data_IF_240438596317
#
_entry.id   IF_240438596317
#
_cell.length_a   1.000
_cell.length_b   1.000
_cell.length_c   1.000
_cell.angle_alpha   90.00
_cell.angle_beta   90.00
_cell.angle_gamma   90.00
#
_symmetry.space_group_name_H-M   'P 1'
#
loop_
_entity.id
_entity.type
_entity.pdbx_description
1 polymer ?
#
# COMPACT_ATOMS: atom_id res chain seq x y z
N UNK A 1 -24.75 0.39 -0.20
CA UNK A 1 -23.18 0.64 -0.60
C UNK A 1 -22.61 -0.37 0.82
N UNK A 2 -21.83 -1.26 0.69
CA UNK A 2 -21.32 -2.03 1.78
C UNK A 2 -19.70 -2.15 1.62
N UNK A 3 -18.95 -1.69 2.87
CA UNK A 3 -17.77 -1.82 2.99
C UNK A 3 -17.32 -2.85 3.81
N UNK A 4 -16.56 -3.98 3.59
CA UNK A 4 -15.98 -5.07 4.10
C UNK A 4 -14.15 -4.91 4.22
N UNK A 5 -13.98 -5.32 5.27
CA UNK A 5 -12.43 -5.19 5.42
C UNK A 5 -11.64 -6.09 6.30
N UNK A 6 -10.49 -6.63 6.17
CA UNK A 6 -9.25 -6.98 7.06
C UNK A 6 -8.32 -7.29 7.13
N UNK A 7 -7.77 -6.50 8.13
CA UNK A 7 -6.26 -6.24 8.05
C UNK A 7 -5.47 -7.75 9.21
N UNK A 8 -4.44 -8.13 9.05
CA UNK A 8 -4.18 -9.19 10.11
C UNK A 8 -2.19 -9.05 9.75
N UNK A 9 -1.54 -9.46 10.71
CA UNK A 9 -0.21 -9.19 10.94
C UNK A 9 0.29 -10.35 10.33
N UNK A 10 1.28 -10.34 9.34
CA UNK A 10 2.15 -11.38 9.34
C UNK A 10 3.17 -12.22 10.54
N UNK A 11 2.79 -11.79 11.49
CA UNK A 11 3.70 -12.48 12.55
C UNK A 11 2.74 -11.85 13.68
N UNK A 12 1.83 -12.72 14.59
CA UNK A 12 0.71 -12.29 16.00
C UNK A 12 2.05 -11.83 17.09
N UNK A 13 3.16 -11.94 16.99
CA UNK A 13 3.87 -11.40 17.79
C UNK A 13 4.12 -9.85 17.77
N UNK A 14 4.83 -9.07 16.31
CA UNK A 14 4.71 -7.99 15.86
C UNK A 14 3.40 -7.76 16.18
N UNK A 15 3.34 -5.72 15.97
CA UNK A 15 2.55 -5.13 15.88
C UNK A 15 1.94 -5.26 14.32
N UNK A 16 0.78 -5.02 13.77
CA UNK A 16 0.86 -4.59 12.34
C UNK A 16 1.31 -3.44 11.66
N UNK A 17 1.84 -3.70 10.99
CA UNK A 17 2.50 -2.48 10.02
C UNK A 17 1.71 -1.88 8.88
N UNK A 18 0.54 -2.39 9.06
CA UNK A 18 -0.63 -1.88 7.87
C UNK A 18 -1.81 -1.22 8.38
N UNK A 19 -1.95 -0.42 7.60
CA UNK A 19 -3.33 0.66 7.77
C UNK A 19 -4.49 0.72 6.99
N UNK A 20 -5.63 0.23 7.36
CA UNK A 20 -6.92 0.73 6.41
C UNK A 20 -8.28 1.17 7.09
N UNK A 21 -8.93 1.99 6.26
CA UNK A 21 -9.83 2.70 7.27
C UNK A 21 -10.69 3.33 5.79
N UNK A 22 -11.87 3.47 5.89
CA UNK A 22 -12.96 4.05 5.33
C UNK A 22 -13.77 5.43 5.83
N UNK A 23 -14.54 6.12 5.02
CA UNK A 23 -15.12 7.20 5.94
C UNK A 23 -16.29 7.39 4.91
N UNK A 24 -17.26 7.17 5.54
CA UNK A 24 -18.76 7.01 4.62
C UNK A 24 -19.76 8.35 5.44
N UNK A 25 -19.98 9.42 4.70
CA UNK A 25 -20.47 10.55 5.62
C UNK A 25 -21.73 9.73 6.11
N UNK A 26 -22.43 10.88 6.69
CA UNK A 26 -24.03 10.64 7.17
C UNK A 26 -25.28 11.00 6.11
N UNK A 27 -24.65 11.54 5.53
CA UNK A 27 -25.92 12.23 3.74
C UNK A 27 -26.16 10.15 3.54
N UNK A 28 -25.16 9.47 3.54
CA UNK A 28 -25.27 8.35 2.79
C UNK A 28 -24.88 8.28 1.52
N UNK A 29 -24.10 9.16 0.46
CA UNK A 29 -23.47 9.47 -0.53
C UNK A 29 -22.28 9.78 -0.37
N UNK A 30 -21.04 9.10 -1.14
CA UNK A 30 -19.64 9.67 -1.43
C UNK A 30 -19.29 8.59 -0.23
N UNK A 31 -17.96 8.79 -0.02
CA UNK A 31 -16.98 8.01 0.69
C UNK A 31 -15.44 8.63 0.47
N UNK A 32 -14.92 7.98 1.32
CA UNK A 32 -13.45 7.85 1.27
C UNK A 32 -13.01 6.26 1.88
N UNK A 33 -11.43 5.80 1.05
CA UNK A 33 -10.73 4.89 1.91
C UNK A 33 -9.67 5.16 1.88
N UNK A 34 -8.29 4.55 2.99
CA UNK A 34 -7.15 4.63 2.53
C UNK A 34 -6.53 3.29 3.04
N UNK A 35 -5.77 2.51 2.32
CA UNK A 35 -5.20 1.25 2.73
C UNK A 35 -3.77 2.34 2.90
N UNK A 36 -2.79 1.53 3.78
CA UNK A 36 -1.44 2.19 3.55
C UNK A 36 -0.41 0.54 4.13
N UNK A 37 0.75 0.42 3.61
CA UNK A 37 1.60 -1.17 3.74
C UNK A 37 2.71 -0.42 4.46
N UNK A 38 3.39 -0.68 5.84
CA UNK A 38 4.31 0.16 6.44
C UNK A 38 5.87 -0.41 6.13
N UNK A 39 6.47 0.22 5.69
CA UNK A 39 7.86 -0.45 5.10
C UNK A 39 8.52 -0.95 6.17
N UNK A 40 8.67 -1.96 6.64
CA UNK A 40 9.82 -2.64 7.98
C UNK A 40 11.13 -2.54 7.91
N UNK A 41 11.59 -2.18 8.54
CA UNK A 41 12.71 -1.09 8.12
C UNK A 41 14.12 -2.16 8.17
N UNK A 42 15.17 -2.11 7.90
CA UNK A 42 16.32 -3.46 8.35
C UNK A 42 16.42 -3.03 9.86
N UNK A 43 16.64 -3.92 10.53
CA UNK A 43 17.63 -3.74 12.01
C UNK A 43 18.45 -3.05 12.18
N UNK A 44 18.53 -2.40 12.97
CA UNK A 44 19.40 -0.90 13.79
C UNK A 44 18.49 -0.09 14.06
N UNK A 45 19.01 1.43 13.30
CA UNK A 45 18.61 2.89 14.21
C UNK A 45 18.13 3.29 12.28
N UNK A 46 16.43 3.62 13.22
CA UNK A 46 15.93 4.21 11.46
C UNK A 46 15.50 5.34 12.26
N UNK A 47 15.94 6.12 13.10
CA UNK A 47 16.11 7.38 13.04
C UNK A 47 14.70 8.26 13.97
N UNK A 48 13.62 7.10 14.09
CA UNK A 48 12.45 7.01 14.80
C UNK A 48 11.81 6.68 16.32
N UNK A 49 11.61 7.41 17.57
CA UNK A 49 11.19 7.49 18.28
C UNK A 49 9.66 6.44 18.14
N UNK A 50 9.17 6.68 17.11
CA UNK A 50 7.59 6.09 17.56
C UNK A 50 7.20 4.77 16.50
N UNK A 51 7.96 4.61 15.82
CA UNK A 51 7.83 3.27 14.61
C UNK A 51 6.91 3.81 13.86
N UNK A 52 6.66 2.44 12.72
CA UNK A 52 6.03 2.34 11.61
C UNK A 52 4.50 2.37 12.03
N UNK A 53 3.93 1.43 12.58
CA UNK A 53 2.77 1.89 13.19
C UNK A 53 1.93 2.93 13.76
N UNK A 54 3.17 3.94 14.77
CA UNK A 54 2.54 4.91 14.62
C UNK A 54 2.34 5.85 13.52
N UNK A 55 3.08 5.44 12.51
CA UNK A 55 3.54 5.85 11.33
C UNK A 55 2.14 6.25 10.96
N UNK A 56 1.94 4.82 9.93
CA UNK A 56 0.87 4.74 9.28
C UNK A 56 -0.65 4.95 10.00
N UNK A 57 -0.80 5.15 11.01
CA UNK A 57 -1.85 5.56 12.06
C UNK A 57 -2.28 7.05 12.07
N UNK A 58 -0.96 7.67 11.82
CA UNK A 58 -0.86 9.45 11.51
C UNK A 58 -1.37 9.84 10.10
N UNK A 59 -0.55 8.98 9.68
CA UNK A 59 -0.44 9.18 7.89
C UNK A 59 -2.20 8.86 7.45
N UNK A 60 -2.32 7.86 7.46
CA UNK A 60 -3.47 6.93 7.43
C UNK A 60 -4.88 8.09 8.04
N UNK A 61 -5.15 8.40 9.32
CA UNK A 61 -5.98 9.35 9.87
C UNK A 61 -6.13 10.79 9.05
N UNK A 62 -4.81 11.15 8.58
CA UNK A 62 -4.47 12.27 8.18
C UNK A 62 -5.37 12.24 6.49
N UNK A 63 -4.77 11.39 6.05
CA UNK A 63 -4.67 11.52 4.71
C UNK A 63 -6.82 11.13 4.45
N UNK A 64 -7.26 10.04 5.62
CA UNK A 64 -8.78 9.73 5.30
C UNK A 64 -9.72 11.35 5.64
N UNK A 65 -8.99 11.73 6.54
CA UNK A 65 -10.03 13.18 7.01
C UNK A 65 -10.07 13.71 6.14
N UNK A 66 -8.55 14.59 5.07
CA UNK A 66 -8.32 15.60 3.82
C UNK A 66 -9.22 14.56 2.64
N UNK A 67 -8.69 13.54 2.24
CA UNK A 67 -9.71 13.03 1.25
C UNK A 67 -11.61 12.94 1.39
N UNK A 68 -11.67 12.69 2.96
CA UNK A 68 -12.89 12.66 2.65
C UNK A 68 -13.92 13.95 3.14
N UNK A 69 -12.81 15.27 3.07
CA UNK A 69 -13.55 16.82 3.99
C UNK A 69 -13.09 17.65 2.61
N UNK A 70 -11.85 17.32 2.04
CA UNK A 70 -11.22 18.60 1.16
C UNK A 70 -11.68 17.68 -0.63
N UNK A 71 -12.77 18.10 -0.94
CA UNK A 71 -13.17 17.76 -1.93
C UNK A 71 -12.41 18.97 -3.11
N UNK A 72 -11.90 20.07 -2.39
CA UNK A 72 -11.58 21.24 -3.40
C UNK A 72 -9.99 20.78 -3.79
N UNK A 73 -9.32 20.04 -3.12
CA UNK A 73 -7.98 19.40 -3.46
C UNK A 73 -7.95 18.27 -3.85
N UNK A 74 -7.12 17.91 -5.17
CA UNK A 74 -6.67 16.64 -5.60
C UNK A 74 -5.93 15.74 -4.60
N UNK A 75 -6.31 14.36 -5.12
CA UNK A 75 -5.74 13.62 -3.89
C UNK A 75 -4.22 13.93 -3.45
N UNK A 76 -3.45 13.80 -4.77
CA UNK A 76 -1.94 13.86 -4.61
C UNK A 76 -1.88 15.28 -3.55
N UNK A 77 -2.88 16.87 -3.49
CA UNK A 77 -2.39 17.49 -2.64
C UNK A 77 -3.74 17.18 -1.22
N UNK A 78 -3.93 16.12 -1.05
CA UNK A 78 -4.44 15.72 0.38
C UNK A 78 -3.38 14.71 0.90
N UNK A 79 -1.75 14.09 0.39
CA UNK A 79 -1.65 13.34 0.67
C UNK A 79 -0.05 13.83 0.76
N UNK A 80 0.27 15.00 -0.25
CA UNK A 80 0.87 16.23 0.24
C UNK A 80 0.44 16.36 1.54
N UNK A 81 -0.59 17.09 1.93
CA UNK A 81 -0.67 17.80 3.27
C UNK A 81 -0.76 16.96 4.57
N UNK A 82 -1.13 15.54 4.36
CA UNK A 82 -1.37 14.31 5.03
C UNK A 82 0.29 14.39 5.83
N UNK A 83 1.17 14.19 4.54
CA UNK A 83 2.94 13.78 5.01
C UNK A 83 2.96 14.50 5.65
N UNK A 84 3.42 16.15 5.60
CA UNK A 84 3.95 17.41 6.05
C UNK A 84 3.38 17.27 7.20
N UNK A 85 2.02 17.21 7.22
CA UNK A 85 1.10 17.04 9.24
C UNK A 85 1.19 15.59 9.96
N UNK A 86 2.14 15.00 9.17
CA UNK A 86 2.72 13.86 10.17
C UNK A 86 4.43 13.90 10.21
N UNK A 87 4.70 14.37 9.17
CA UNK A 87 6.68 15.09 9.51
C UNK A 87 6.32 15.73 10.88
N UNK A 88 5.56 17.05 10.80
CA UNK A 88 5.14 18.02 11.61
C UNK A 88 5.22 17.48 13.39
N UNK A 89 4.13 16.34 13.14
CA UNK A 89 4.04 15.31 15.02
C UNK A 89 4.95 14.57 15.61
N UNK A 90 6.24 14.68 14.63
CA UNK A 90 7.41 14.10 15.20
C UNK A 90 8.84 14.49 14.42
N UNK A 91 8.70 15.67 14.30
CA UNK A 91 10.06 16.84 13.43
C UNK A 91 10.94 16.90 14.98
N UNK A 92 10.06 17.20 16.39
CA UNK A 92 11.41 17.36 17.59
C UNK A 92 11.84 16.27 18.17
N UNK A 93 11.45 15.12 17.51
CA UNK A 93 12.11 13.80 18.59
C UNK A 93 12.72 12.90 17.30
N UNK A 94 12.20 13.16 16.23
CA UNK A 94 13.00 12.13 15.29
C UNK A 94 13.87 12.89 14.08
N UNK A 95 14.79 11.99 13.42
CA UNK A 95 15.48 12.36 12.52
C UNK A 95 14.63 11.84 11.16
N UNK A 96 14.16 13.13 10.63
CA UNK A 96 13.26 12.81 9.36
C UNK A 96 13.98 12.78 8.09
N UNK A 97 15.27 13.17 8.20
CA UNK A 97 16.12 13.04 7.23
C UNK A 97 16.81 11.70 7.12
N UNK A 98 16.66 11.09 8.17
CA UNK A 98 17.13 9.29 7.96
C UNK A 98 16.64 8.68 7.19
N UNK A 99 17.06 7.46 5.93
CA UNK A 99 17.06 7.19 5.13
C UNK A 99 15.77 5.95 5.42
N UNK A 100 16.02 5.49 6.24
CA UNK A 100 15.08 4.67 7.44
C UNK A 100 14.01 5.01 8.04
N UNK A 101 13.85 5.99 8.44
CA UNK A 101 12.70 6.78 8.71
C UNK A 101 11.28 6.32 8.38
N UNK A 102 10.23 6.02 9.01
CA UNK A 102 8.71 5.23 9.06
C UNK A 102 8.38 6.12 7.65
N UNK A 103 8.18 4.84 6.85
CA UNK A 103 7.65 5.01 5.43
C UNK A 103 6.15 4.22 5.48
N UNK A 104 5.39 4.05 4.34
CA UNK A 104 4.65 3.61 3.94
C UNK A 104 4.17 3.21 2.72
N UNK A 105 3.83 2.78 1.81
CA UNK A 105 3.07 2.73 0.66
C UNK A 105 1.72 3.34 0.34
N UNK A 106 1.01 3.75 -0.43
CA UNK A 106 -0.46 4.60 -0.32
C UNK A 106 -1.47 3.72 -1.48
N UNK A 107 -2.13 3.26 -0.86
CA UNK A 107 -3.71 3.41 -1.86
C UNK A 107 -4.81 4.63 -0.57
N UNK A 108 -5.52 5.38 -1.75
CA UNK A 108 -6.51 6.31 -1.58
C UNK A 108 -7.27 6.18 -2.58
N UNK A 109 -8.81 5.83 -2.54
CA UNK A 109 -10.12 6.70 -3.58
C UNK A 109 -10.62 7.19 -2.46
N UNK A 110 -12.04 8.07 -3.12
CA UNK A 110 -12.84 8.76 -2.56
C UNK A 110 -13.76 9.04 -3.35
N UNK A 111 -15.08 9.21 -3.75
CA UNK A 111 -16.04 8.68 -4.46
C UNK A 111 -17.12 10.07 -3.81
N UNK A 112 -17.99 10.07 -4.70
CA UNK A 112 -19.40 11.03 -4.34
C UNK A 112 -20.11 10.54 -5.53
N UNK A 113 -21.18 11.68 -6.21
CA UNK A 113 -22.86 11.00 -6.81
C UNK A 113 -21.83 11.23 -8.48
N UNK A 114 -20.95 12.09 -8.62
CA UNK A 114 -20.54 12.45 -9.69
C UNK A 114 -19.37 11.31 -10.78
N UNK A 115 -18.48 11.12 -9.64
CA UNK A 115 -17.01 10.78 -9.50
C UNK A 115 -16.63 9.85 -8.89
N UNK A 116 -15.93 9.02 -9.14
CA UNK A 116 -14.79 8.73 -8.31
C UNK A 116 -12.84 8.64 -8.74
N UNK A 117 -12.43 9.18 -7.37
CA UNK A 117 -11.18 9.47 -7.89
C UNK A 117 -10.23 8.87 -6.86
N UNK A 118 -9.14 8.15 -7.31
CA UNK A 118 -7.72 7.38 -6.69
C UNK A 118 -6.67 7.92 -6.79
N UNK A 119 -6.00 7.31 -6.04
CA UNK A 119 -4.60 7.65 -6.02
C UNK A 119 -3.65 6.63 -5.92
N UNK A 120 -2.40 6.14 -6.15
CA UNK A 120 -1.72 4.88 -5.66
C UNK A 120 0.00 5.12 -5.59
N UNK A 121 0.65 4.48 -4.68
CA UNK A 121 1.90 5.30 -4.50
C UNK A 121 2.71 3.77 -3.82
N UNK A 122 3.67 3.37 -4.34
CA UNK A 122 4.68 2.04 -4.38
C UNK A 122 3.24 0.84 -4.50
N UNK A 123 4.11 -0.25 -4.18
CA UNK A 123 3.20 -1.74 -4.44
C UNK A 123 1.87 -2.07 -3.89
N UNK A 124 1.38 -1.25 -2.71
CA UNK A 124 -0.08 -1.25 -3.08
C UNK A 124 -1.05 -1.49 -3.67
N UNK A 125 -2.04 -1.76 -4.28
CA UNK A 125 -2.73 -2.02 -5.16
C UNK A 125 -4.26 -1.72 -5.09
N UNK A 126 -4.88 -1.34 -6.06
CA UNK A 126 -6.27 -1.07 -6.58
C UNK A 126 -7.33 -1.67 -7.14
N UNK A 127 -7.80 -2.07 -7.14
CA UNK A 127 -8.52 -3.00 -8.22
C UNK A 127 -10.42 -1.85 -8.15
N UNK A 128 -10.19 -1.63 -9.53
CA UNK A 128 -11.61 -1.01 -10.07
C UNK A 128 -12.35 -2.55 -10.76
N UNK A 129 -13.82 -1.98 -10.46
CA UNK A 129 -14.57 -3.11 -10.93
C UNK A 129 -15.25 -1.97 -11.89
N UNK A 130 -15.51 -2.21 -12.86
CA UNK A 130 -16.33 -1.30 -13.77
C UNK A 130 -17.72 -1.75 -14.08
N UNK A 131 -18.80 -0.75 -14.28
CA UNK A 131 -20.36 -1.59 -14.52
C UNK A 131 -20.42 -2.40 -15.65
N UNK A 132 -19.74 -2.69 -16.18
CA UNK A 132 -19.88 -3.64 -17.25
C UNK A 132 -19.07 -5.40 -16.70
N UNK A 133 -18.83 -5.10 -14.87
CA UNK A 133 -17.73 -6.22 -14.66
C UNK A 133 -16.21 -6.44 -14.82
N UNK A 134 -16.00 -5.31 -15.92
CA UNK A 134 -14.32 -5.90 -15.85
C UNK A 134 -13.42 -5.32 -14.78
N UNK A 135 -12.40 -6.05 -14.22
CA UNK A 135 -11.67 -5.63 -13.30
C UNK A 135 -10.51 -5.13 -13.90
N UNK A 136 -10.27 -3.65 -13.07
CA UNK A 136 -8.91 -2.78 -14.05
C UNK A 136 -7.88 -2.61 -12.87
N UNK A 137 -6.48 -3.31 -12.77
CA UNK A 137 -6.12 -3.13 -11.56
C UNK A 137 -5.25 -1.54 -11.66
N UNK A 138 -5.31 -0.77 -10.70
CA UNK A 138 -4.18 0.70 -10.73
C UNK A 138 -3.05 0.32 -9.67
N UNK A 139 -2.39 0.62 -10.28
CA UNK A 139 -0.77 -0.04 -10.42
C UNK A 139 0.69 0.89 -10.15
N UNK A 140 1.33 1.12 -9.32
CA UNK A 140 2.38 1.72 -9.42
C UNK A 140 3.90 0.78 -9.50
N UNK A 141 4.42 0.56 -10.98
CA UNK A 141 4.98 -0.46 -11.65
C UNK A 141 6.25 -0.37 -11.00
N UNK A 142 7.04 0.97 -10.84
CA UNK A 142 8.17 1.13 -10.47
C UNK A 142 9.20 0.46 -9.66
N UNK A 143 8.44 -0.16 -8.59
CA UNK A 143 9.50 -1.37 -7.66
C UNK A 143 9.34 -2.69 -8.38
N UNK A 144 8.54 -3.19 -8.89
CA UNK A 144 8.43 -4.28 -9.69
C UNK A 144 9.59 -4.04 -10.66
N UNK A 145 9.72 -2.93 -11.55
CA UNK A 145 10.44 -2.72 -12.66
C UNK A 145 11.73 -2.21 -11.98
N UNK A 146 12.19 -2.59 -11.33
CA UNK A 146 13.69 -1.88 -10.45
C UNK A 146 14.98 -2.44 -11.99
N UNK A 147 15.87 -1.39 -11.66
CA UNK A 147 17.19 -1.72 -12.98
C UNK A 147 17.64 -2.75 -13.03
N UNK A 148 18.31 -3.47 -14.00
CA UNK A 148 18.86 -4.78 -13.98
C UNK A 148 19.83 -5.08 -13.33
N UNK A 149 20.94 -3.93 -12.96
CA UNK A 149 21.91 -4.69 -11.73
C UNK A 149 21.24 -5.02 -10.59
N UNK A 150 20.24 -4.18 -10.23
CA UNK A 150 19.37 -4.45 -8.65
C UNK A 150 18.46 -5.55 -8.49
N UNK A 151 17.87 -6.08 -9.65
CA UNK A 151 17.33 -7.46 -10.19
C UNK A 151 18.16 -8.92 -10.30
N UNK A 152 19.35 -8.34 -10.49
CA UNK A 152 20.85 -9.18 -10.32
C UNK A 152 21.07 -9.33 -9.03
N UNK A 153 20.94 -8.16 -8.26
CA UNK A 153 21.13 -8.89 -7.32
C UNK A 153 19.92 -9.71 -6.25
N UNK A 154 18.42 -9.43 -6.33
CA UNK A 154 17.69 -10.00 -5.96
C UNK A 154 18.08 -11.41 -6.42
N UNK A 155 18.02 -11.75 -7.56
CA UNK A 155 18.68 -12.93 -8.10
C UNK A 155 19.32 -13.91 -7.58
N UNK A 156 20.40 -13.19 -6.91
CA UNK A 156 21.92 -13.93 -6.47
C UNK A 156 21.31 -13.84 -5.03
N UNK A 157 20.98 -12.99 -4.20
CA UNK A 157 20.21 -13.66 -2.66
C UNK A 157 19.31 -14.87 -3.08
N UNK A 158 18.90 -15.28 -3.86
CA UNK A 158 17.89 -15.96 -4.42
C UNK A 158 18.50 -17.27 -4.69
N UNK A 159 19.57 -17.16 -4.82
CA UNK A 159 20.45 -18.33 -5.20
C UNK A 159 21.74 -18.75 -3.98
N UNK A 160 21.92 -17.48 -3.50
CA UNK A 160 23.28 -18.19 -2.60
C UNK A 160 22.69 -17.77 -1.11
N UNK A 161 21.55 -17.19 -0.71
CA UNK A 161 21.28 -16.42 0.25
C UNK A 161 22.29 -15.99 1.62
N UNK A 162 23.59 -15.67 0.64
CA UNK A 162 24.54 -15.04 1.77
C UNK A 162 24.42 -13.80 2.16
N UNK A 163 24.18 -13.44 3.34
CA UNK A 163 24.25 -12.40 4.21
C UNK A 163 25.20 -11.09 3.50
N UNK A 164 25.69 -11.03 3.21
CA UNK A 164 26.62 -10.37 2.12
C UNK A 164 26.01 -9.97 1.00
N UNK A 165 25.49 -10.89 -0.01
CA UNK A 165 24.44 -10.58 -1.05
C UNK A 165 22.87 -9.92 -0.41
N UNK A 166 22.66 -10.28 0.32
CA UNK A 166 21.16 -9.85 0.92
C UNK A 166 21.53 -8.35 1.27
N UNK A 167 22.51 -8.39 2.31
CA UNK A 167 23.07 -6.58 2.66
C UNK A 167 23.04 -5.78 1.53
N UNK A 168 23.90 -6.42 0.15
CA UNK A 168 24.33 -5.45 -1.52
C UNK A 168 22.77 -4.95 -2.21
N UNK A 169 21.72 -6.18 -1.56
CA UNK A 169 20.32 -5.82 -2.64
C UNK A 169 19.89 -5.27 -1.85
N UNK A 170 19.75 -5.09 0.03
CA UNK A 170 18.93 -4.17 0.37
C UNK A 170 19.46 -3.03 0.47
N UNK A 171 21.04 -2.35 0.12
CA UNK A 171 21.25 -1.11 0.10
C UNK A 171 21.42 -0.43 -1.16
N UNK A 172 20.96 -1.39 -2.45
CA UNK A 172 20.95 -1.28 -3.45
C UNK A 172 19.20 -0.85 -3.86
N UNK A 173 18.16 -1.14 -3.01
CA UNK A 173 17.06 -1.13 -3.04
C UNK A 173 17.19 0.16 -2.19
N UNK A 174 17.34 0.48 -0.85
CA UNK A 174 17.20 2.03 -0.36
C UNK A 174 18.01 2.81 -0.88
N UNK A 175 19.19 2.62 -1.53
CA UNK A 175 19.18 3.89 -2.92
C UNK A 175 18.31 3.91 -3.30
N UNK A 176 17.39 3.68 -3.75
CA UNK A 176 16.83 3.81 -5.31
C UNK A 176 14.98 4.17 -4.55
N UNK A 177 14.98 4.20 -3.47
CA UNK A 177 13.46 4.65 -2.67
C UNK A 177 13.86 6.25 -2.42
N UNK A 178 12.58 6.67 -3.34
CA UNK A 178 12.74 8.72 -3.16
C UNK A 178 14.19 8.92 -3.94
N UNK A 179 14.94 8.20 -4.24
CA UNK A 179 15.47 8.65 -5.08
C UNK A 179 15.73 10.28 -6.12
N UNK A 180 16.15 11.52 -5.45
CA UNK A 180 15.97 12.74 -6.19
C UNK A 180 15.75 12.83 -7.59
N UNK A 181 16.44 11.68 -8.40
CA UNK A 181 16.93 11.79 -10.10
C UNK A 181 15.88 11.05 -11.17
N UNK A 182 14.78 10.57 -9.91
CA UNK A 182 13.56 10.05 -10.84
C UNK A 182 14.06 8.40 -11.37
N UNK A 183 14.93 8.07 -10.75
CA UNK A 183 15.96 6.54 -11.31
C UNK A 183 15.02 5.29 -10.44
N UNK A 184 14.46 5.93 -8.99
CA UNK A 184 13.89 4.67 -8.08
C UNK A 184 12.43 4.89 -8.50
N UNK A 185 11.58 3.82 -7.13
CA UNK A 185 9.79 3.88 -6.68
C UNK A 185 10.05 4.73 -5.34
N UNK A 186 9.01 5.44 -5.09
CA UNK A 186 8.77 6.20 -4.14
C UNK A 186 7.50 5.95 -3.11
N UNK A 187 7.98 5.88 -1.80
CA UNK A 187 7.15 5.33 -0.50
C UNK A 187 6.95 6.96 0.26
N UNK A 188 5.40 7.15 0.88
CA UNK A 188 5.35 8.17 1.68
C UNK A 188 6.20 8.15 2.63
N UNK A 189 7.22 9.23 3.02
CA UNK A 189 8.09 9.70 4.28
C UNK A 189 7.58 10.94 4.64
N UNK A 190 8.62 11.85 5.10
CA UNK A 190 8.59 13.04 5.61
C UNK A 190 8.51 13.99 4.60
N UNK A 191 9.22 13.99 3.40
CA UNK A 191 8.88 14.79 2.24
C UNK A 191 7.49 14.60 1.28
N UNK A 192 7.06 15.49 1.70
CA UNK A 192 5.55 15.96 0.69
C UNK A 192 5.62 15.79 -0.88
N UNK A 193 6.49 16.23 -1.18
CA UNK A 193 7.17 16.29 -2.82
C UNK A 193 6.91 14.96 -3.40
N UNK A 194 6.59 13.99 -2.53
CA UNK A 194 6.48 12.37 -3.25
C UNK A 194 5.20 12.19 -3.82
N UNK A 195 4.24 12.96 -3.25
CA UNK A 195 3.06 12.93 -3.45
C UNK A 195 2.80 13.02 -5.33
N UNK A 196 3.81 13.91 -5.73
CA UNK A 196 3.55 14.01 -7.19
C UNK A 196 4.46 13.03 -7.96
N UNK A 197 4.72 12.15 -7.55
CA UNK A 197 4.73 10.65 -8.41
C UNK A 197 3.71 9.61 -8.02
N UNK A 198 3.05 9.76 -7.15
CA UNK A 198 1.72 8.93 -7.10
C UNK A 198 0.68 8.58 -8.52
N UNK A 199 0.42 7.39 -8.63
CA UNK A 199 -0.38 7.42 -9.85
C UNK A 199 -1.49 7.44 -9.82
N UNK A 200 -2.54 8.18 -10.74
CA UNK A 200 -3.83 9.08 -10.21
C UNK A 200 -4.77 8.66 -11.65
N UNK A 201 -6.07 8.81 -11.12
CA UNK A 201 -7.35 8.82 -11.78
C UNK A 201 -8.32 9.00 -11.40
N UNK A 202 -9.31 9.41 -12.22
CA UNK A 202 -10.64 9.91 -11.82
C UNK A 202 -11.52 9.28 -12.89
N UNK A 203 -12.61 8.42 -12.52
CA UNK A 203 -13.73 7.96 -13.13
C UNK A 203 -15.25 8.86 -13.25
N UNK A 204 -16.02 8.12 -13.97
CA UNK A 204 -17.29 8.95 -13.49
C UNK A 204 -17.85 8.14 -12.41
N UNK A 205 -18.71 8.31 -11.80
CA UNK A 205 -19.01 7.48 -10.86
C UNK A 205 -20.21 5.75 -10.58
N UNK A 206 -20.52 6.68 -12.41
CA UNK A 206 -21.80 5.46 -13.01
C UNK A 206 -21.42 4.27 -13.48
N UNK A 207 -20.02 4.43 -13.84
CA UNK A 207 -18.78 3.07 -14.70
C UNK A 207 -17.99 2.87 -13.65
N UNK A 208 -18.14 2.85 -12.08
CA UNK A 208 -17.95 2.19 -11.05
C UNK A 208 -18.02 1.28 -10.10
N UNK A 209 -18.59 -0.12 -9.82
CA UNK A 209 -19.49 -0.31 -9.34
C UNK A 209 -18.72 -0.76 -7.79
N UNK A 210 -17.46 -1.19 -7.59
CA UNK A 210 -16.93 -1.35 -6.65
C UNK A 210 -15.05 -1.00 -6.69
N UNK A 211 -14.61 -0.83 -5.35
CA UNK A 211 -13.28 -0.76 -5.41
C UNK A 211 -12.47 -2.25 -4.51
N UNK A 212 -11.73 -2.89 -4.75
CA UNK A 212 -10.67 -3.54 -3.88
C UNK A 212 -9.34 -2.76 -3.45
N UNK A 213 -8.85 -2.09 -2.80
CA UNK A 213 -7.45 -2.02 -2.06
C UNK A 213 -6.76 -3.10 -1.24
N UNK A 214 -5.58 -3.16 -1.37
CA UNK A 214 -4.89 -4.52 -1.02
C UNK A 214 -3.02 -4.08 -0.75
N UNK A 215 -2.94 -4.30 0.48
CA UNK A 215 -1.65 -4.18 0.23
C UNK A 215 -0.80 -5.34 -0.18
N UNK A 216 0.72 -5.60 -0.36
CA UNK A 216 1.38 -6.47 -1.03
C UNK A 216 0.82 -7.92 -0.54
N UNK A 217 1.09 -7.79 0.81
CA UNK A 217 1.36 -9.30 1.56
C UNK A 217 -0.33 -9.73 0.94
N UNK A 218 -1.39 -8.68 0.74
CA UNK A 218 -2.31 -10.07 0.24
C UNK A 218 -2.57 -9.64 -1.61
N UNK A 219 -1.83 -8.70 -2.20
CA UNK A 219 -1.57 -9.35 -3.70
C UNK A 219 -0.51 -10.44 -3.69
N UNK A 220 0.25 -11.13 -2.70
CA UNK A 220 0.81 -12.34 -2.86
C UNK A 220 0.12 -13.48 -3.85
N UNK A 221 -0.99 -13.58 -3.51
CA UNK A 221 -2.52 -14.29 -4.16
C UNK A 221 -2.28 -14.41 -5.50
N UNK A 222 -1.80 -13.17 -6.15
CA UNK A 222 -1.74 -13.01 -8.02
C UNK A 222 -0.35 -12.96 -8.23
N UNK A 223 0.48 -12.04 -7.53
CA UNK A 223 1.80 -11.60 -8.05
C UNK A 223 3.12 -12.79 -7.26
N UNK A 224 2.64 -13.38 -6.08
CA UNK A 224 3.42 -14.04 -5.56
C UNK A 224 3.58 -15.91 -6.20
N UNK A 225 1.91 -16.41 -5.96
CA UNK A 225 1.78 -17.40 -5.49
C UNK A 225 1.18 -17.92 -7.03
N UNK A 226 0.56 -16.74 -7.97
CA UNK A 226 0.42 -16.98 -9.04
C UNK A 226 -1.28 -17.95 -9.08
N UNK A 227 -2.22 -17.80 -7.93
CA UNK A 227 -2.97 -18.88 -7.78
C UNK A 227 -4.41 -18.52 -8.91
N UNK A 228 -4.80 -17.30 -9.50
CA UNK A 228 -5.38 -16.55 -10.31
C UNK A 228 -4.83 -15.21 -10.29
N UNK A 229 -5.60 -14.36 -11.52
CA UNK A 229 -5.21 -13.34 -12.21
C UNK A 229 -5.96 -12.41 -11.29
N UNK A 230 -6.06 -10.74 -11.35
CA UNK A 230 -6.29 -9.64 -10.75
C UNK A 230 -8.32 -10.32 -10.63
N UNK A 231 -9.03 -10.48 -11.84
CA UNK A 231 -10.59 -10.42 -11.92
C UNK A 231 -10.84 -11.69 -11.44
N UNK A 232 -9.78 -13.24 -11.09
CA UNK A 232 -10.31 -13.76 -9.90
C UNK A 232 -9.97 -13.86 -8.70
N UNK A 233 -8.84 -12.99 -8.72
CA UNK A 233 -9.25 -12.49 -6.90
C UNK A 233 -10.15 -11.67 -6.24
N UNK A 234 -10.30 -10.64 -7.27
CA UNK A 234 -11.74 -9.55 -6.81
C UNK A 234 -13.11 -10.38 -6.50
N UNK A 235 -12.98 -11.74 -7.80
CA UNK A 235 -14.52 -12.23 -7.88
C UNK A 235 -14.50 -13.53 -6.35
N UNK A 236 -13.13 -13.71 -6.03
CA UNK A 236 -13.21 -14.58 -4.97
C UNK A 236 -13.51 -13.34 -3.82
N UNK A 237 -12.96 -12.05 -3.46
CA UNK A 237 -12.98 -11.22 -2.20
C UNK A 237 -14.74 -10.70 -2.38
N UNK A 238 -15.28 -10.79 -3.74
CA UNK A 238 -16.87 -10.15 -3.55
C UNK A 238 -17.24 -11.54 -3.46
N UNK A 239 -17.01 -12.76 -3.67
CA UNK A 239 -18.24 -13.87 -3.32
C UNK A 239 -17.76 -14.37 -2.02
N UNK A 240 -16.39 -14.62 -1.43
CA UNK A 240 -16.34 -15.13 -0.15
C UNK A 240 -15.66 -14.29 0.98
N UNK A 241 -15.41 -13.04 0.86
CA UNK A 241 -15.59 -11.84 1.33
C UNK A 241 -13.64 -11.59 1.41
N UNK A 242 -13.27 -10.57 2.40
CA UNK A 242 -11.51 -10.49 2.23
C UNK A 242 -11.06 -11.58 3.06
N UNK A 243 -11.10 -11.71 4.12
CA UNK A 243 -11.07 -12.86 4.98
C UNK A 243 -10.77 -14.32 4.25
N UNK A 244 -11.22 -14.18 3.36
CA UNK A 244 -10.91 -15.39 2.49
C UNK A 244 -10.10 -15.68 1.72
N UNK A 245 -9.70 -14.58 0.93
CA UNK A 245 -8.34 -14.25 0.48
C UNK A 245 -6.78 -14.20 1.59
N UNK A 246 -7.00 -13.46 2.35
CA UNK A 246 -6.24 -13.53 3.65
C UNK A 246 -5.66 -15.01 3.78
N UNK A 247 -6.86 -16.14 4.19
CA UNK A 247 -6.43 -17.35 4.66
C UNK A 247 -6.06 -18.41 3.59
N UNK A 248 -6.67 -17.65 2.31
CA UNK A 248 -5.46 -18.49 1.12
C UNK A 248 -3.80 -18.48 1.09
N UNK A 249 -3.84 -17.00 1.15
CA UNK A 249 -2.99 -16.50 0.95
C UNK A 249 -1.87 -17.06 2.20
N UNK A 250 -1.94 -17.14 3.08
CA UNK A 250 -1.51 -18.20 4.60
C UNK A 250 -1.20 -19.34 4.47
N UNK A 251 -2.41 -20.12 3.51
CA UNK A 251 -2.14 -21.55 2.98
C UNK A 251 -0.96 -21.73 2.04
N UNK A 252 -1.42 -20.55 1.04
CA UNK A 252 0.22 -20.70 0.17
C UNK A 252 1.55 -20.93 0.69
N UNK A 253 1.42 -19.46 1.70
CA UNK A 253 2.97 -19.34 2.55
C UNK A 253 2.97 -20.92 3.19
N UNK A 254 2.53 -21.16 3.64
CA UNK A 254 2.81 -22.15 4.53
C UNK A 254 3.02 -23.50 3.43
N UNK A 255 2.33 -23.87 2.45
CA UNK A 255 2.70 -24.72 1.70
C UNK A 255 4.26 -24.99 0.33
N UNK A 256 4.18 -23.08 0.46
CA UNK A 256 5.41 -22.89 -0.45
C UNK A 256 6.42 -22.34 0.26
N UNK A 257 6.75 -22.63 1.67
CA UNK A 257 7.28 -21.83 2.77
C UNK A 257 8.69 -21.45 1.78
N UNK A 258 9.45 -19.71 1.76
CA UNK A 258 10.79 -19.65 1.18
C UNK A 258 11.83 -20.60 2.15
N UNK A 259 12.25 -20.97 1.81
CA UNK A 259 14.13 -21.51 2.00
C UNK A 259 14.22 -20.28 3.02
N UNK A 260 14.02 -18.78 2.41
CA UNK A 260 14.60 -17.43 2.94
C UNK A 260 13.54 -16.72 2.68
N UNK A 261 13.26 -15.89 4.02
CA UNK A 261 12.89 -14.02 3.30
C UNK A 261 11.85 -14.16 4.70
N UNK A 262 10.45 -13.28 4.65
CA UNK A 262 9.81 -13.15 5.67
C UNK A 262 8.47 -14.22 4.98
N UNK A 263 8.76 -14.72 5.84
CA UNK A 263 7.04 -16.43 5.34
C UNK A 263 5.89 -15.50 5.25
N UNK A 264 5.71 -14.67 6.66
CA UNK A 264 4.11 -14.38 5.95
C UNK A 264 4.38 -12.93 6.03
N UNK A 265 3.78 -11.76 5.51
CA UNK A 265 3.92 -10.30 5.48
C UNK A 265 2.22 -10.04 6.08
N UNK A 266 2.33 -8.67 6.61
CA UNK A 266 1.27 -7.81 6.72
C UNK A 266 0.33 -8.22 5.61
N UNK A 267 -0.89 -8.15 6.07
CA UNK A 267 -2.13 -8.37 4.66
C UNK A 267 -3.25 -7.51 5.30
N UNK A 268 -3.14 -6.83 4.21
CA UNK A 268 -4.50 -5.95 4.00
C UNK A 268 -5.35 -5.91 3.32
N UNK A 269 -6.67 -5.87 3.00
CA UNK A 269 -7.97 -5.92 2.28
C UNK A 269 -8.92 -5.08 2.46
N UNK A 270 -9.16 -4.58 1.54
CA UNK A 270 -10.42 -3.14 2.27
C UNK A 270 -11.22 -3.43 0.64
N UNK A 271 -12.61 -3.69 0.34
CA UNK A 271 -13.42 -4.11 -0.63
C UNK A 271 -14.73 -2.74 -0.28
N UNK A 272 -14.89 -1.72 -0.95
CA UNK A 272 -16.39 -0.91 -1.12
C UNK A 272 -17.23 -1.42 -2.57
N UNK A 273 -17.88 -1.59 -2.19
CA UNK A 273 -19.18 -1.82 -3.08
C UNK A 273 -19.68 -0.71 -3.11
N UNK A 274 -20.33 0.12 -4.13
CA UNK A 274 -20.53 1.40 -4.32
C UNK A 274 -21.93 1.82 -4.60
N UNK A 275 -22.56 0.28 -5.19
CA UNK A 275 -24.10 0.45 -5.14
C UNK A 275 -25.10 0.00 -4.38
#
# INVERSE_FOLDING_TARGET
MRIDMVTEPGNPQRLNEDYASAALPASGTGGALVVLDGVTPPEGDDGCSHGVPWFVARLGGALLELAGTRRDMALAECLAAAVARTADAHRETCDLFHPRTPQATVVVARWDEERVEHLVLSDSALLVEAADGAVRPVLDRRLAELPPTVRALRDRVRRTGEAADRAAYVRAVEGLRNAPDGSGFYTAAADPGVAAHAVTGSEPRADVRALLALTDGATRWTETFHLGDWTGLFSLVRKEGPRALVNRVRTAESEHAPLRGKLHDDATVLLAELE
#
